data_IF_936326699086
#
_entry.id   IF_936326699086
#
_cell.length_a   1.000
_cell.length_b   1.000
_cell.length_c   1.000
_cell.angle_alpha   90.00
_cell.angle_beta   90.00
_cell.angle_gamma   90.00
#
_symmetry.space_group_name_H-M   'P 1'
#
loop_
_entity.id
_entity.type
_entity.pdbx_description
1 polymer ?
#
# COMPACT_ATOMS: atom_id res chain seq x y z
N UNK A 1 17.17 -37.69 0.25
CA UNK A 1 17.95 -36.49 1.07
C UNK A 1 17.94 -35.18 -0.06
N UNK A 2 17.87 -33.94 -0.35
CA UNK A 2 18.23 -33.47 -1.67
C UNK A 2 19.87 -33.23 -1.71
N UNK A 3 20.37 -33.07 -2.82
CA UNK A 3 21.92 -32.92 -3.15
C UNK A 3 21.84 -31.36 -4.17
N UNK A 4 21.46 -30.88 -4.90
CA UNK A 4 21.26 -30.10 -5.75
C UNK A 4 20.10 -29.60 -6.37
N UNK A 5 20.62 -28.17 -5.48
CA UNK A 5 18.38 -27.23 -5.15
C UNK A 5 18.69 -26.23 -5.75
N UNK A 6 17.57 -26.27 -6.93
CA UNK A 6 17.56 -24.69 -8.18
C UNK A 6 16.90 -23.61 -7.32
N UNK A 7 17.28 -22.56 -7.31
CA UNK A 7 16.39 -21.56 -6.81
C UNK A 7 16.16 -20.39 -7.54
N UNK A 8 14.40 -20.27 -7.93
CA UNK A 8 13.98 -18.74 -8.84
C UNK A 8 14.68 -17.47 -8.38
N UNK A 9 15.25 -16.77 -8.74
CA UNK A 9 15.00 -15.30 -8.39
C UNK A 9 14.93 -14.54 -9.38
N UNK A 10 14.27 -13.43 -8.87
CA UNK A 10 13.67 -12.32 -9.57
C UNK A 10 13.93 -10.92 -8.54
N UNK A 11 14.04 -11.42 -7.49
CA UNK A 11 14.12 -9.73 -6.59
C UNK A 11 12.79 -9.38 -6.42
N UNK A 12 11.98 -10.11 -6.10
CA UNK A 12 10.55 -9.97 -5.46
C UNK A 12 10.81 -10.42 -3.96
N UNK A 13 9.88 -10.22 -3.40
CA UNK A 13 9.53 -10.38 -2.16
C UNK A 13 9.79 -12.40 -1.71
N UNK A 14 8.85 -12.78 -2.49
CA UNK A 14 8.44 -13.73 -2.59
C UNK A 14 9.84 -15.02 -3.10
N UNK A 15 10.24 -14.48 -4.24
CA UNK A 15 11.91 -15.52 -4.42
C UNK A 15 12.39 -15.05 -3.93
N UNK A 16 12.91 -13.89 -2.79
CA UNK A 16 13.86 -14.03 -1.51
C UNK A 16 13.80 -14.81 -0.71
N UNK A 17 12.22 -15.02 -0.38
CA UNK A 17 12.03 -16.60 0.83
C UNK A 17 11.98 -17.61 0.01
N UNK A 18 11.85 -17.41 -1.04
CA UNK A 18 12.27 -18.55 -1.92
C UNK A 18 14.14 -19.09 -1.77
N UNK A 19 14.67 -18.18 -1.85
CA UNK A 19 16.13 -18.30 -1.63
C UNK A 19 16.54 -18.53 -0.07
N UNK A 20 15.83 -18.09 0.73
CA UNK A 20 15.83 -18.47 2.23
C UNK A 20 15.75 -19.47 2.44
N UNK A 21 14.63 -20.43 2.19
CA UNK A 21 14.17 -21.44 2.21
C UNK A 21 15.36 -22.49 1.59
N UNK A 22 15.65 -22.37 0.34
CA UNK A 22 16.68 -23.07 -0.17
C UNK A 22 17.96 -23.19 0.59
N UNK A 23 18.10 -22.25 0.88
CA UNK A 23 19.69 -21.64 2.06
C UNK A 23 19.60 -22.68 3.23
N UNK A 24 18.24 -22.51 4.13
CA UNK A 24 17.90 -23.28 5.24
C UNK A 24 17.85 -24.90 4.50
N UNK A 25 17.28 -25.29 3.64
CA UNK A 25 17.27 -26.75 3.34
C UNK A 25 19.23 -26.63 3.39
N UNK A 26 19.79 -26.41 2.09
CA UNK A 26 21.30 -26.80 1.96
C UNK A 26 22.13 -26.89 3.03
N UNK A 27 21.62 -26.36 4.03
CA UNK A 27 21.79 -26.03 5.72
C UNK A 27 22.49 -27.41 6.36
N UNK A 28 20.66 -28.19 6.18
CA UNK A 28 19.87 -29.24 6.98
C UNK A 28 20.64 -30.19 6.07
N UNK A 29 20.97 -30.24 4.50
CA UNK A 29 21.39 -31.48 4.08
C UNK A 29 22.60 -31.69 3.19
N UNK A 30 23.63 -30.43 3.27
CA UNK A 30 24.80 -29.88 2.93
C UNK A 30 24.67 -29.61 0.98
N UNK A 31 23.43 -29.42 0.70
CA UNK A 31 23.20 -29.55 -0.57
C UNK A 31 24.06 -28.33 -1.14
N UNK A 32 24.15 -28.49 -2.91
CA UNK A 32 24.54 -26.76 -3.56
C UNK A 32 23.65 -26.40 -3.93
N UNK A 33 23.77 -25.35 -3.90
CA UNK A 33 22.19 -23.83 -4.26
C UNK A 33 23.10 -23.27 -5.35
N UNK A 34 21.91 -23.11 -6.36
CA UNK A 34 22.17 -22.51 -8.10
C UNK A 34 20.90 -21.54 -7.87
N UNK A 35 20.80 -20.26 -7.92
CA UNK A 35 19.81 -19.29 -7.98
C UNK A 35 19.98 -19.06 -9.76
N UNK A 36 18.56 -19.50 -9.51
CA UNK A 36 18.04 -18.36 -11.35
C UNK A 36 17.31 -17.51 -11.60
N UNK A 37 18.05 -16.80 -12.23
CA UNK A 37 17.39 -15.77 -12.63
C UNK A 37 16.61 -15.41 -14.32
N UNK A 38 16.03 -15.04 -15.05
CA UNK A 38 15.24 -15.07 -15.90
C UNK A 38 14.87 -13.71 -16.59
N UNK A 39 15.19 -13.62 -17.56
CA UNK A 39 14.76 -12.46 -18.80
C UNK A 39 13.76 -12.62 -19.73
N UNK A 40 13.06 -12.03 -18.94
CA UNK A 40 11.56 -12.76 -19.94
C UNK A 40 11.11 -11.92 -21.07
N UNK A 41 11.61 -10.90 -21.41
CA UNK A 41 11.54 -9.49 -22.08
C UNK A 41 13.23 -9.03 -22.80
N UNK A 42 13.35 -8.99 -24.27
CA UNK A 42 14.09 -7.71 -24.93
C UNK A 42 12.62 -6.52 -25.16
N UNK A 43 13.08 -5.53 -24.96
CA UNK A 43 11.61 -4.44 -25.24
C UNK A 43 11.53 -4.54 -27.06
N UNK A 44 9.76 -4.61 -27.19
CA UNK A 44 8.92 -3.74 -28.29
C UNK A 44 9.50 -2.96 -29.58
N UNK A 45 10.59 -2.86 -30.20
CA UNK A 45 10.62 -2.19 -30.86
C UNK A 45 11.35 -0.97 -30.57
N UNK A 46 12.94 -1.24 -30.42
CA UNK A 46 13.31 0.10 -30.08
C UNK A 46 14.03 0.61 -31.74
N UNK A 47 13.72 1.96 -31.67
CA UNK A 47 13.73 2.84 -32.86
C UNK A 47 15.32 2.83 -33.71
N UNK A 48 16.28 2.31 -32.48
CA UNK A 48 17.62 2.28 -32.72
C UNK A 48 18.82 1.27 -32.36
N UNK A 49 19.69 1.40 -32.81
CA UNK A 49 21.02 0.33 -32.13
C UNK A 49 20.85 0.83 -30.69
N UNK A 50 21.02 2.22 -30.39
CA UNK A 50 21.75 2.60 -29.12
C UNK A 50 20.56 3.00 -28.14
N UNK A 51 18.99 2.11 -28.38
CA UNK A 51 18.09 2.40 -27.53
C UNK A 51 18.30 0.54 -26.92
N UNK A 52 18.50 -0.08 -27.81
CA UNK A 52 18.67 -1.45 -27.45
C UNK A 52 19.88 -1.84 -26.51
N UNK A 53 20.89 -1.19 -26.83
CA UNK A 53 22.20 -1.35 -25.64
C UNK A 53 21.86 -0.62 -24.62
N UNK A 54 21.27 0.79 -24.58
CA UNK A 54 21.11 1.10 -23.08
C UNK A 54 20.22 0.44 -22.25
N UNK A 55 18.83 -0.47 -22.99
CA UNK A 55 17.68 -1.17 -22.26
C UNK A 55 18.83 -2.64 -21.62
N UNK A 56 19.74 -3.05 -22.90
CA UNK A 56 20.42 -4.06 -22.36
C UNK A 56 21.61 -4.12 -20.92
N UNK A 57 21.81 -2.92 -20.98
CA UNK A 57 22.97 -2.62 -19.93
C UNK A 57 21.66 -2.21 -18.64
N UNK A 58 21.10 -1.70 -18.63
CA UNK A 58 19.95 -1.48 -17.65
C UNK A 58 19.19 -2.97 -16.61
N UNK A 59 19.39 -4.14 -17.60
CA UNK A 59 18.84 -5.25 -17.18
C UNK A 59 19.87 -5.97 -16.42
N UNK A 60 20.84 -5.82 -17.64
CA UNK A 60 22.01 -6.44 -16.84
C UNK A 60 22.34 -6.12 -15.42
N UNK A 61 22.66 -4.82 -15.36
CA UNK A 61 22.73 -4.55 -14.24
C UNK A 61 21.95 -4.40 -13.03
N UNK A 62 20.57 -4.83 -13.49
CA UNK A 62 19.21 -5.14 -12.87
C UNK A 62 19.41 -6.55 -11.98
N UNK A 63 19.65 -6.98 -13.14
CA UNK A 63 20.13 -8.94 -12.54
C UNK A 63 20.85 -9.03 -11.57
N UNK A 64 22.32 -8.06 -11.71
CA UNK A 64 24.23 -7.82 -11.33
C UNK A 64 23.52 -8.27 -9.87
N UNK A 65 22.30 -6.76 -9.57
CA UNK A 65 22.27 -6.22 -8.45
C UNK A 65 21.02 -7.64 -7.03
N UNK A 66 20.50 -8.46 -7.97
CA UNK A 66 19.61 -9.49 -7.47
C UNK A 66 20.39 -10.11 -7.34
N UNK A 67 21.62 -10.82 -7.87
CA UNK A 67 23.02 -11.92 -7.80
C UNK A 67 23.39 -11.64 -6.45
N UNK A 68 24.38 -10.26 -6.65
CA UNK A 68 24.98 -9.63 -5.30
C UNK A 68 24.23 -10.14 -3.97
N UNK A 69 23.07 -9.47 -3.76
CA UNK A 69 21.81 -9.66 -2.90
C UNK A 69 21.65 -11.34 -2.49
N UNK A 70 21.78 -11.99 -3.27
CA UNK A 70 21.23 -13.24 -3.19
C UNK A 70 22.65 -13.95 -2.82
N UNK A 71 23.87 -13.71 -3.22
CA UNK A 71 24.99 -14.13 -2.66
C UNK A 71 25.41 -13.64 -1.33
N UNK A 72 25.39 -12.22 -0.87
CA UNK A 72 25.54 -12.20 0.10
C UNK A 72 24.21 -12.66 1.50
N UNK A 73 23.14 -12.96 1.14
CA UNK A 73 22.29 -14.15 2.14
C UNK A 73 23.14 -15.15 2.21
N UNK A 74 23.76 -15.69 0.99
CA UNK A 74 23.92 -16.63 0.76
C UNK A 74 25.67 -17.10 1.29
N UNK A 75 26.59 -16.24 1.91
CA UNK A 75 27.65 -15.94 2.03
C UNK A 75 27.44 -16.42 3.86
N UNK A 76 26.21 -14.84 4.43
CA UNK A 76 25.38 -14.83 5.40
C UNK A 76 25.27 -16.32 6.01
N UNK A 77 24.64 -16.93 4.92
CA UNK A 77 23.76 -18.42 5.22
C UNK A 77 25.19 -19.81 5.59
N UNK A 78 26.06 -19.45 5.17
CA UNK A 78 27.53 -20.13 5.48
C UNK A 78 27.49 -21.03 4.09
N UNK A 79 26.41 -20.97 3.24
CA UNK A 79 26.12 -21.62 1.87
C UNK A 79 26.66 -21.45 1.18
N UNK A 80 27.56 -22.48 0.49
CA UNK A 80 27.83 -22.07 -1.54
C UNK A 80 27.17 -22.00 -2.39
N UNK A 81 26.37 -20.72 -2.80
CA UNK A 81 25.58 -20.21 -4.06
C UNK A 81 26.31 -19.97 -5.05
N UNK A 82 26.01 -20.74 -6.75
CA UNK A 82 25.97 -20.15 -7.92
C UNK A 82 25.00 -19.50 -8.30
N UNK A 83 25.14 -18.75 -9.12
CA UNK A 83 24.26 -17.43 -9.64
C UNK A 83 24.49 -17.94 -11.41
N UNK A 84 22.81 -17.73 -12.18
CA UNK A 84 23.02 -17.91 -13.55
C UNK A 84 21.83 -16.89 -13.60
N UNK A 85 22.02 -16.74 -15.06
CA UNK A 85 20.92 -15.93 -15.75
C UNK A 85 20.75 -16.31 -17.09
N UNK A 86 19.65 -16.78 -17.44
CA UNK A 86 19.01 -17.42 -18.90
C UNK A 86 17.48 -16.31 -19.09
N UNK A 87 17.77 -16.29 -20.66
CA UNK A 87 17.17 -15.48 -21.56
C UNK A 87 15.42 -16.82 -22.00
N UNK A 88 14.35 -16.20 -21.80
CA UNK A 88 13.13 -17.02 -22.11
C UNK A 88 11.66 -16.77 -21.13
N UNK A 89 10.79 -17.66 -21.55
CA UNK A 89 9.27 -17.62 -20.74
C UNK A 89 9.79 -18.25 -19.50
N UNK A 90 9.42 -17.67 -18.36
CA UNK A 90 10.12 -18.25 -16.91
C UNK A 90 10.28 -19.59 -16.77
N UNK A 91 8.76 -20.51 -17.14
CA UNK A 91 8.22 -21.84 -16.25
C UNK A 91 9.24 -22.74 -17.33
N UNK A 92 8.99 -22.81 -18.52
CA UNK A 92 9.80 -23.76 -19.54
C UNK A 92 11.40 -23.64 -18.97
N UNK A 93 11.66 -22.76 -18.91
CA UNK A 93 13.50 -22.29 -18.52
C UNK A 93 13.41 -23.24 -17.45
N UNK A 94 12.64 -22.88 -16.24
CA UNK A 94 13.47 -23.32 -15.08
C UNK A 94 13.33 -24.84 -14.83
N UNK A 95 12.03 -25.09 -15.45
CA UNK A 95 12.00 -27.05 -15.68
C UNK A 95 13.08 -27.70 -16.63
N UNK A 96 13.30 -26.74 -17.58
CA UNK A 96 14.58 -27.31 -18.25
C UNK A 96 16.12 -27.54 -18.00
N UNK A 97 16.25 -26.47 -17.62
CA UNK A 97 17.24 -26.03 -16.62
C UNK A 97 17.64 -26.98 -15.51
N UNK A 98 16.69 -27.15 -14.66
CA UNK A 98 16.75 -28.20 -13.21
C UNK A 98 17.00 -29.53 -14.39
N UNK A 99 15.80 -30.18 -15.03
CA UNK A 99 16.12 -31.59 -15.53
C UNK A 99 18.06 -31.21 -16.32
N UNK A 100 18.25 -30.72 -17.21
CA UNK A 100 19.55 -30.40 -17.54
C UNK A 100 20.80 -30.80 -17.01
N UNK A 101 20.19 -29.70 -15.79
CA UNK A 101 21.21 -29.50 -14.58
C UNK A 101 21.37 -30.77 -13.69
N UNK A 102 20.76 -31.75 -13.70
CA UNK A 102 20.89 -32.70 -12.38
C UNK A 102 20.06 -32.51 -11.01
N UNK A 103 19.29 -30.98 -11.04
CA UNK A 103 18.46 -30.71 -9.86
C UNK A 103 17.47 -31.64 -9.63
N UNK A 104 17.93 -31.90 -7.62
CA UNK A 104 17.12 -32.74 -7.43
C UNK A 104 15.48 -31.78 -6.58
N UNK A 105 16.02 -30.97 -6.12
CA UNK A 105 14.55 -29.53 -5.96
C UNK A 105 14.95 -29.09 -6.74
N UNK A 106 13.32 -28.12 -7.12
CA UNK A 106 13.21 -26.70 -7.90
C UNK A 106 12.99 -25.85 -5.94
N UNK A 107 13.13 -25.00 -5.52
CA UNK A 107 12.26 -23.78 -4.93
C UNK A 107 12.25 -22.62 -5.65
N UNK A 108 10.56 -22.33 -5.14
CA UNK A 108 10.07 -21.04 -6.22
C UNK A 108 9.16 -20.23 -5.15
N UNK A 109 9.33 -18.82 -5.37
CA UNK A 109 8.43 -17.86 -4.75
C UNK A 109 6.78 -18.17 -5.28
N UNK A 110 5.95 -18.21 -4.45
CA UNK A 110 4.28 -18.08 -4.78
C UNK A 110 3.98 -16.93 -4.29
N UNK A 111 3.46 -15.64 -4.86
CA UNK A 111 2.86 -14.41 -4.35
C UNK A 111 1.60 -13.96 -5.31
N UNK A 112 1.49 -14.36 -6.19
CA UNK A 112 0.64 -14.08 -7.27
C UNK A 112 0.81 -13.02 -8.04
N UNK A 113 2.18 -12.01 -7.88
CA UNK A 113 2.63 -11.01 -8.34
C UNK A 113 4.18 -11.43 -9.14
N UNK A 114 4.47 -10.54 -9.91
CA UNK A 114 5.48 -10.89 -11.05
C UNK A 114 5.50 -11.93 -11.66
N UNK A 115 5.90 -12.27 -12.38
CA UNK A 115 6.50 -13.15 -13.52
C UNK A 115 6.49 -14.59 -13.24
N UNK A 116 7.72 -15.03 -11.74
CA UNK A 116 7.35 -15.99 -11.18
C UNK A 116 6.48 -16.59 -10.46
N UNK A 117 6.03 -15.53 -9.34
CA UNK A 117 4.75 -15.90 -8.85
C UNK A 117 3.90 -16.19 -9.49
N UNK A 118 3.52 -15.95 -10.24
CA UNK A 118 2.30 -16.88 -11.48
C UNK A 118 3.07 -18.15 -12.13
N UNK A 119 4.13 -18.26 -12.03
CA UNK A 119 4.99 -19.41 -13.09
C UNK A 119 5.21 -21.19 -12.11
N UNK A 120 4.78 -20.66 -10.50
CA UNK A 120 4.99 -21.58 -9.55
C UNK A 120 4.28 -22.88 -10.13
N UNK A 121 2.89 -22.72 -10.37
CA UNK A 121 2.07 -23.65 -10.33
C UNK A 121 2.54 -24.77 -12.17
N UNK A 122 2.82 -23.79 -12.85
CA UNK A 122 3.17 -24.21 -14.27
C UNK A 122 4.56 -25.07 -13.93
N UNK A 123 5.48 -24.36 -13.64
CA UNK A 123 6.46 -25.02 -13.36
C UNK A 123 6.33 -26.57 -12.19
N UNK A 124 5.84 -26.83 -11.15
CA UNK A 124 4.88 -28.13 -10.48
C UNK A 124 4.61 -28.55 -11.15
N UNK A 125 3.73 -28.52 -12.26
CA UNK A 125 3.37 -29.25 -13.72
C UNK A 125 4.30 -29.63 -14.45
N UNK A 126 5.34 -29.32 -15.02
CA UNK A 126 6.32 -29.67 -15.90
C UNK A 126 7.53 -29.93 -15.38
N UNK A 127 8.26 -29.81 -14.67
CA UNK A 127 9.24 -30.15 -13.66
C UNK A 127 9.95 -31.71 -13.68
N UNK A 128 10.50 -32.12 -13.81
CA UNK A 128 11.19 -33.48 -13.66
C UNK A 128 11.83 -33.58 -12.68
N UNK A 129 11.60 -32.73 -11.56
CA UNK A 129 12.04 -32.80 -10.13
C UNK A 129 11.51 -32.69 -8.90
N UNK A 130 11.41 -32.94 -7.80
CA UNK A 130 10.56 -32.19 -6.87
C UNK A 130 10.71 -30.65 -6.96
N UNK A 131 9.08 -30.14 -6.70
CA UNK A 131 8.78 -28.33 -6.78
C UNK A 131 8.42 -28.37 -5.10
N UNK A 132 9.30 -27.37 -4.37
CA UNK A 132 8.72 -26.77 -3.02
C UNK A 132 8.34 -25.50 -3.61
N UNK A 133 7.05 -25.02 -3.74
CA UNK A 133 6.90 -23.34 -3.32
C UNK A 133 6.88 -23.06 -2.15
N UNK A 134 7.83 -22.23 -2.22
CA UNK A 134 8.48 -21.95 -1.16
C UNK A 134 7.62 -20.38 -0.91
N UNK A 135 6.50 -20.36 0.54
CA UNK A 135 5.17 -19.31 0.20
C UNK A 135 5.66 -18.56 1.96
N UNK A 136 5.28 -17.48 1.68
CA UNK A 136 5.57 -16.07 2.80
C UNK A 136 5.16 -16.65 3.76
N UNK A 137 5.20 -17.13 4.98
CA UNK A 137 4.08 -17.53 6.07
C UNK A 137 3.77 -15.84 6.50
N UNK A 138 2.26 -15.33 7.22
CA UNK A 138 1.87 -14.30 7.46
C UNK A 138 2.67 -14.10 8.26
N UNK A 139 3.39 -14.79 9.44
CA UNK A 139 4.04 -14.73 10.36
C UNK A 139 5.77 -14.22 10.36
N UNK A 140 6.10 -14.29 9.57
CA UNK A 140 7.59 -14.20 8.67
C UNK A 140 8.14 -12.63 8.17
N UNK A 141 6.72 -11.55 7.85
CA UNK A 141 7.71 -10.70 7.06
C UNK A 141 7.78 -9.86 7.45
N UNK A 142 9.10 -9.33 7.63
CA UNK A 142 9.77 -7.85 8.18
C UNK A 142 9.46 -6.68 7.45
N UNK A 143 9.65 -5.58 8.19
CA UNK A 143 9.37 -4.25 7.38
C UNK A 143 10.34 -4.50 6.26
N UNK A 144 11.48 -4.29 6.40
CA UNK A 144 12.72 -4.85 4.85
C UNK A 144 11.90 -5.27 3.67
N UNK A 145 10.84 -6.13 3.82
CA UNK A 145 10.24 -6.94 2.81
C UNK A 145 9.80 -6.51 2.04
N UNK A 146 8.74 -5.06 2.76
CA UNK A 146 7.54 -4.56 2.14
C UNK A 146 7.88 -3.11 2.09
N UNK A 147 8.52 -2.21 2.74
CA UNK A 147 9.19 -1.22 2.98
C UNK A 147 9.22 0.24 1.69
N UNK A 148 9.22 0.57 1.03
CA UNK A 148 9.68 1.83 0.10
C UNK A 148 10.83 2.01 0.97
N UNK A 149 11.83 1.73 -0.27
CA UNK A 149 13.01 2.27 -0.07
C UNK A 149 13.72 3.87 -0.11
N UNK A 150 13.33 4.11 -1.76
CA UNK A 150 13.31 5.06 -2.20
C UNK A 150 12.54 6.06 -1.48
N UNK A 151 13.00 6.80 -0.44
CA UNK A 151 12.18 7.74 0.40
C UNK A 151 12.54 9.40 0.38
N UNK A 152 12.00 10.02 -0.21
CA UNK A 152 12.01 11.60 -0.15
C UNK A 152 11.70 12.03 0.90
N UNK A 153 12.62 12.82 1.45
CA UNK A 153 12.99 13.71 2.89
C UNK A 153 13.13 15.00 2.47
N UNK A 154 12.80 15.50 3.91
CA UNK A 154 12.92 17.01 4.39
C UNK A 154 14.18 17.22 5.41
N UNK A 155 14.65 18.74 5.59
CA UNK A 155 15.28 18.68 6.46
C UNK A 155 14.22 19.81 7.40
N UNK A 156 14.85 19.89 8.99
CA UNK A 156 14.12 20.99 9.83
C UNK A 156 13.76 22.17 9.72
N UNK A 157 14.64 23.03 8.41
CA UNK A 157 14.86 23.91 7.96
C UNK A 157 14.01 24.30 6.92
N UNK A 158 13.24 22.95 5.80
CA UNK A 158 12.47 22.96 4.87
C UNK A 158 11.51 23.91 5.09
N UNK A 159 11.29 25.13 4.20
CA UNK A 159 9.99 25.56 4.05
C UNK A 159 8.94 24.76 4.23
N UNK A 160 7.75 24.99 4.41
CA UNK A 160 6.82 24.49 4.23
C UNK A 160 5.93 24.77 2.92
N UNK A 161 6.15 25.88 2.63
CA UNK A 161 5.49 25.67 0.80
C UNK A 161 6.05 24.51 -0.27
N UNK A 162 7.30 24.82 -0.21
CA UNK A 162 8.53 23.28 -0.67
C UNK A 162 7.69 21.82 0.12
N UNK A 163 7.50 21.68 1.43
CA UNK A 163 6.24 20.95 1.67
C UNK A 163 5.12 20.43 1.49
N UNK A 164 4.43 21.38 0.86
CA UNK A 164 3.04 21.52 0.28
C UNK A 164 3.04 20.90 -1.22
N UNK A 165 4.21 22.00 -1.83
CA UNK A 165 4.33 21.06 -3.11
C UNK A 165 4.46 19.83 -3.87
N UNK A 166 5.65 19.50 -3.09
CA UNK A 166 5.94 17.94 -2.86
C UNK A 166 4.55 17.11 -2.40
N UNK A 167 4.07 17.15 -1.22
CA UNK A 167 2.77 16.15 -0.62
C UNK A 167 1.98 16.92 -2.07
N UNK A 168 1.56 18.00 -2.91
CA UNK A 168 0.45 18.12 -3.66
C UNK A 168 0.63 17.37 -5.11
N UNK A 169 2.18 17.80 -5.70
CA UNK A 169 2.18 17.24 -7.04
C UNK A 169 3.05 16.07 -7.34
N UNK A 170 3.64 15.76 -6.27
CA UNK A 170 4.51 14.22 -6.32
C UNK A 170 3.43 13.93 -5.89
N UNK A 171 2.42 14.03 -5.40
CA UNK A 171 1.14 13.05 -5.17
C UNK A 171 1.63 12.08 -3.48
N UNK A 172 2.78 12.70 -2.58
CA UNK A 172 3.25 12.05 -1.83
C UNK A 172 2.80 12.38 -0.80
N UNK A 173 2.37 11.38 0.63
CA UNK A 173 1.38 11.59 1.87
C UNK A 173 1.86 11.63 3.11
N UNK A 174 3.60 12.10 3.42
CA UNK A 174 4.28 11.76 4.62
C UNK A 174 5.60 11.91 3.89
N UNK A 175 6.40 12.80 4.60
CA UNK A 175 7.75 13.14 4.36
C UNK A 175 8.67 12.91 5.27
N UNK A 176 9.66 11.57 5.85
CA UNK A 176 10.62 12.01 6.88
C UNK A 176 11.09 13.05 7.24
N UNK A 177 11.79 13.81 8.24
CA UNK A 177 12.09 15.22 8.61
C UNK A 177 13.75 14.11 9.31
N UNK A 178 14.56 14.46 8.42
CA UNK A 178 15.96 14.24 8.44
C UNK A 178 16.84 14.88 8.61
N UNK A 179 17.51 15.16 9.77
CA UNK A 179 19.45 16.35 10.42
C UNK A 179 19.91 15.37 11.08
N UNK A 180 21.13 15.86 10.22
CA UNK A 180 22.52 15.08 10.47
C UNK A 180 22.36 13.27 9.91
N UNK A 181 21.69 13.03 9.17
CA UNK A 181 21.32 11.37 8.88
C UNK A 181 20.38 10.61 9.64
N UNK A 182 19.38 11.60 10.78
CA UNK A 182 18.64 11.17 11.77
C UNK A 182 17.57 11.00 11.31
N UNK A 183 16.91 10.50 11.57
CA UNK A 183 14.99 10.74 11.38
C UNK A 183 14.79 11.74 13.51
N UNK A 184 14.02 12.71 12.48
CA UNK A 184 14.06 13.73 13.98
C UNK A 184 12.77 13.69 14.04
N UNK A 185 11.70 13.13 12.98
CA UNK A 185 10.09 13.84 12.26
C UNK A 185 9.69 13.51 11.25
N UNK A 186 8.43 13.25 11.30
CA UNK A 186 7.47 13.26 10.80
C UNK A 186 6.95 14.29 10.00
N UNK A 187 6.58 14.72 8.87
CA UNK A 187 5.45 15.56 8.27
C UNK A 187 4.44 15.04 7.06
N UNK A 188 3.15 15.39 8.02
CA UNK A 188 2.32 14.98 6.58
C UNK A 188 1.37 16.28 5.83
N UNK A 189 0.50 16.13 5.61
CA UNK A 189 -0.72 16.74 4.72
C UNK A 189 -1.97 17.00 6.27
N UNK A 190 -1.77 16.58 6.63
CA UNK A 190 -2.49 16.57 8.25
C UNK A 190 -2.17 17.39 8.99
N UNK A 191 -0.42 17.63 8.75
CA UNK A 191 0.21 18.81 9.81
C UNK A 191 -0.26 19.91 9.34
N UNK A 192 -0.05 20.10 7.83
CA UNK A 192 -0.30 21.45 7.06
C UNK A 192 -1.28 21.60 7.32
N UNK A 193 -2.46 20.79 7.38
CA UNK A 193 -3.84 21.46 7.88
C UNK A 193 -4.16 21.75 9.41
N UNK A 194 -3.52 21.15 10.38
CA UNK A 194 -3.93 21.18 11.37
C UNK A 194 -3.26 22.21 12.57
N UNK A 195 -1.79 22.41 11.61
CA UNK A 195 -0.55 23.56 12.67
C UNK A 195 -0.14 24.91 11.47
N UNK A 196 -0.24 24.38 10.09
CA UNK A 196 0.24 24.97 9.68
C UNK A 196 -1.56 25.99 9.04
N UNK A 197 -2.12 26.41 9.71
CA UNK A 197 -3.32 27.42 9.02
C UNK A 197 -3.93 27.08 8.25
N UNK A 198 -3.83 26.06 7.17
CA UNK A 198 -4.04 25.45 5.96
C UNK A 198 -5.66 24.90 5.87
N UNK A 199 -6.57 25.84 5.69
CA UNK A 199 -7.83 25.52 5.69
C UNK A 199 -8.46 24.79 4.71
N UNK A 200 -7.73 23.85 3.78
CA UNK A 200 -8.54 22.68 2.73
C UNK A 200 -7.47 21.73 2.75
N UNK A 201 -7.71 20.75 3.16
CA UNK A 201 -7.00 19.27 2.87
C UNK A 201 -6.13 19.54 1.68
N UNK A 202 -5.16 18.90 1.45
CA UNK A 202 -4.45 18.51 0.43
C UNK A 202 -5.17 18.29 -0.99
N UNK A 203 -5.83 16.90 -1.00
CA UNK A 203 -6.54 16.40 -2.07
C UNK A 203 -7.47 16.99 -2.61
N UNK A 204 -8.26 17.94 -1.65
CA UNK A 204 -9.42 18.54 -2.32
C UNK A 204 -8.63 20.23 -2.85
N UNK A 205 -7.70 20.48 -2.42
CA UNK A 205 -6.67 21.70 -3.04
C UNK A 205 -6.75 21.11 -5.37
N UNK A 206 -6.62 19.75 -4.80
CA UNK A 206 -6.38 19.11 -6.85
C UNK A 206 -7.72 19.69 -7.05
N UNK A 207 -8.81 19.48 -6.61
CA UNK A 207 -10.05 20.02 -7.47
C UNK A 207 -10.23 21.65 -6.96
N UNK A 208 -10.12 22.18 -6.51
CA UNK A 208 -10.26 23.52 -5.73
C UNK A 208 -10.05 24.71 -6.58
N UNK A 209 -10.70 25.74 -6.77
CA UNK A 209 -10.97 27.09 -7.94
C UNK A 209 -8.88 27.13 -7.51
N UNK A 210 -8.18 28.15 -8.51
CA UNK A 210 -6.94 28.08 -8.55
C UNK A 210 -6.92 29.37 -7.67
N UNK A 211 -7.56 30.14 -7.23
CA UNK A 211 -7.86 31.59 -6.93
C UNK A 211 -7.47 31.20 -5.00
N UNK A 212 -7.84 30.01 -4.80
CA UNK A 212 -8.44 29.69 -3.26
C UNK A 212 -6.84 29.02 -3.11
N UNK A 213 -6.02 27.90 -3.96
CA UNK A 213 -4.65 27.56 -4.06
C UNK A 213 -3.85 27.92 -3.79
N UNK A 214 -4.10 29.61 -4.42
CA UNK A 214 -3.10 30.50 -4.62
C UNK A 214 -2.88 31.07 -3.47
N UNK A 215 -4.15 31.78 -3.08
CA UNK A 215 -4.12 32.24 -1.53
C UNK A 215 -3.64 31.80 -0.31
N UNK A 216 -4.04 30.22 -0.25
CA UNK A 216 -3.24 29.62 0.35
C UNK A 216 -1.88 29.42 0.56
N UNK A 217 -0.98 29.21 -0.77
CA UNK A 217 0.42 28.89 -1.27
C UNK A 217 0.48 30.02 -0.79
N UNK A 218 0.12 31.72 -1.00
CA UNK A 218 0.77 33.09 -0.56
C UNK A 218 0.58 33.05 1.07
N UNK A 219 -0.07 32.28 1.65
CA UNK A 219 -0.36 32.76 3.32
C UNK A 219 0.77 31.72 3.47
N UNK A 220 0.86 30.57 3.34
CA UNK A 220 2.09 29.69 3.87
C UNK A 220 3.27 30.31 3.33
N UNK A 221 3.54 30.93 2.58
CA UNK A 221 4.87 31.82 2.37
C UNK A 221 5.36 33.50 2.72
N UNK A 222 4.09 33.87 3.48
CA UNK A 222 4.03 34.75 4.24
C UNK A 222 4.84 34.86 5.75
N UNK A 223 4.15 33.75 6.19
CA UNK A 223 4.42 32.90 7.56
C UNK A 223 5.69 32.71 7.54
N UNK A 224 6.63 32.63 6.56
CA UNK A 224 7.99 31.87 6.42
C UNK A 224 8.53 30.51 7.70
N UNK A 225 7.08 30.10 7.73
CA UNK A 225 7.83 28.76 8.98
C UNK A 225 8.45 27.54 7.88
N UNK A 226 8.49 26.78 8.79
CA UNK A 226 9.90 25.67 8.01
C UNK A 226 9.07 24.22 8.84
N UNK A 227 9.32 23.45 8.41
CA UNK A 227 9.18 21.87 8.95
C UNK A 227 9.43 22.15 10.42
N UNK A 228 10.11 22.22 11.08
CA UNK A 228 10.69 22.45 12.43
C UNK A 228 9.51 23.12 13.53
N UNK A 229 8.75 23.75 12.84
CA UNK A 229 7.74 24.43 13.64
C UNK A 229 6.29 23.28 14.04
N UNK A 230 6.16 22.71 12.89
CA UNK A 230 4.83 21.75 12.44
C UNK A 230 5.21 20.53 12.74
N UNK A 231 6.51 19.75 12.45
CA UNK A 231 6.72 18.60 12.06
C UNK A 231 5.48 17.59 13.26
N UNK A 232 5.84 16.09 13.14
CA UNK A 232 5.43 15.83 14.72
C UNK A 232 6.99 15.06 14.76
N UNK A 233 6.99 15.40 16.15
CA UNK A 233 8.28 15.11 16.74
C UNK A 233 8.30 14.83 18.62
N UNK A 234 9.03 13.58 18.99
CA UNK A 234 10.07 12.75 18.01
C UNK A 234 9.18 11.80 17.09
N UNK A 235 10.19 11.36 15.75
CA UNK A 235 9.21 10.47 14.84
C UNK A 235 9.28 9.03 15.76
N UNK A 236 8.10 8.55 15.31
CA UNK A 236 8.19 6.81 15.73
C UNK A 236 8.03 6.07 14.53
N UNK A 237 9.54 5.29 14.94
CA UNK A 237 10.02 4.66 13.83
C UNK A 237 10.05 3.22 14.15
N UNK A 238 10.11 2.27 13.44
CA UNK A 238 10.71 0.87 13.31
C UNK A 238 12.28 0.78 12.90
N UNK A 239 12.43 -0.64 13.07
CA UNK A 239 13.88 -1.05 12.44
C UNK A 239 13.59 -1.86 11.35
N UNK A 240 14.50 -1.88 10.15
CA UNK A 240 14.16 -3.01 9.22
C UNK A 240 13.86 -4.25 9.42
N UNK A 241 13.68 -4.94 10.60
CA UNK A 241 14.17 -6.37 10.74
C UNK A 241 13.19 -6.64 11.55
N UNK A 242 12.13 -5.23 12.24
CA UNK A 242 10.74 -5.43 12.81
C UNK A 242 9.88 -6.32 11.80
N UNK A 243 8.97 -7.06 12.66
CA UNK A 243 7.71 -7.76 12.67
C UNK A 243 6.83 -6.79 11.55
N UNK A 244 6.25 -6.98 10.34
CA UNK A 244 5.71 -6.35 10.11
C UNK A 244 3.97 -5.94 10.90
N UNK A 245 3.57 -7.28 11.85
CA UNK A 245 2.54 -7.22 12.98
C UNK A 245 2.85 -6.22 13.62
N UNK A 246 4.36 -6.61 14.20
CA UNK A 246 4.93 -5.40 15.20
C UNK A 246 4.34 -4.15 14.64
N UNK A 247 4.56 -3.94 13.50
CA UNK A 247 4.54 -2.41 12.82
C UNK A 247 3.32 -2.21 12.81
N UNK A 248 2.32 -2.60 12.47
CA UNK A 248 0.67 -2.50 12.59
C UNK A 248 -0.06 -2.54 13.43
N UNK A 249 0.76 -2.90 14.99
CA UNK A 249 0.41 -3.06 16.33
C UNK A 249 0.30 -1.27 16.90
N UNK A 250 1.70 -1.17 16.22
CA UNK A 250 2.34 -0.02 16.92
C UNK A 250 1.57 0.79 15.71
N UNK A 251 0.84 1.21 14.46
CA UNK A 251 0.13 2.08 13.99
C UNK A 251 -1.03 2.34 14.42
N UNK A 252 -1.95 0.84 14.74
CA UNK A 252 -3.23 0.99 15.63
C UNK A 252 -2.83 1.75 16.98
N UNK A 253 -2.12 1.49 17.66
CA UNK A 253 -1.91 2.53 18.82
C UNK A 253 -1.41 3.69 19.10
N UNK A 254 -0.59 3.90 18.34
CA UNK A 254 -0.21 5.63 17.80
C UNK A 254 -0.94 6.33 17.06
N UNK A 255 -2.05 5.37 16.50
CA UNK A 255 -3.26 6.31 15.51
C UNK A 255 -2.71 6.65 14.71
N UNK A 256 -1.36 6.20 13.88
CA UNK A 256 -0.39 6.81 12.38
C UNK A 256 -0.81 5.97 11.69
N UNK A 257 -0.31 6.70 10.02
CA UNK A 257 -0.36 5.67 9.16
C UNK A 257 0.19 5.00 8.40
N UNK A 258 1.43 5.65 9.04
CA UNK A 258 3.03 5.52 8.28
C UNK A 258 4.09 5.33 9.25
N UNK A 259 5.69 4.60 9.29
CA UNK A 259 6.71 4.73 10.04
C UNK A 259 7.83 4.88 9.38
N UNK A 260 8.53 5.69 9.50
CA UNK A 260 10.02 6.16 8.99
C UNK A 260 10.45 4.56 9.37
N UNK A 261 11.19 3.99 8.37
CA UNK A 261 12.63 2.88 9.32
C UNK A 261 13.73 3.05 9.07
N UNK A 262 14.00 2.95 10.10
CA UNK A 262 15.48 3.10 10.61
C UNK A 262 16.38 1.71 10.70
N UNK A 263 17.72 2.49 10.57
CA UNK A 263 18.73 0.90 10.87
C UNK A 263 19.36 1.27 12.19
N UNK A 264 20.20 0.42 13.00
CA UNK A 264 20.74 0.47 14.23
C UNK A 264 21.49 1.60 14.47
N UNK A 265 21.82 2.61 13.40
CA UNK A 265 22.60 3.66 13.54
C UNK A 265 21.20 4.95 13.65
N UNK A 266 20.07 4.70 13.80
CA UNK A 266 18.70 5.92 13.82
C UNK A 266 18.79 6.31 11.96
N UNK A 267 19.89 5.84 10.97
CA UNK A 267 19.23 6.31 9.92
C UNK A 267 18.24 5.76 9.42
N UNK A 268 17.89 6.79 8.21
CA UNK A 268 16.54 6.40 7.52
C UNK A 268 16.68 5.09 6.57
N UNK A 269 16.25 4.27 6.22
CA UNK A 269 16.76 2.96 5.52
C UNK A 269 15.64 3.01 4.35
N UNK A 270 14.25 3.21 5.13
CA UNK A 270 12.88 2.91 4.26
C UNK A 270 11.65 3.53 4.98
N UNK A 271 10.38 3.70 4.21
CA UNK A 271 8.91 4.16 5.01
C UNK A 271 8.33 2.57 4.62
N UNK A 272 7.23 2.60 5.70
CA UNK A 272 5.87 1.52 5.72
C UNK A 272 4.97 2.20 5.89
N UNK A 273 3.94 1.48 5.41
CA UNK A 273 2.21 2.54 5.30
C UNK A 273 1.72 1.05 5.95
N UNK A 274 0.27 1.33 6.27
CA UNK A 274 -0.81 0.61 6.49
C UNK A 274 -1.07 -0.17 5.66
N UNK A 275 -1.06 0.11 4.42
CA UNK A 275 -1.38 -0.47 3.21
C UNK A 275 -0.40 -1.38 2.59
N UNK A 276 1.17 -1.07 2.62
CA UNK A 276 2.01 -1.93 2.41
C UNK A 276 1.60 -3.45 3.20
N UNK A 277 1.93 -3.14 4.60
CA UNK A 277 1.17 -4.28 5.61
C UNK A 277 0.40 -5.07 5.18
N UNK A 278 -1.15 -4.21 4.62
CA UNK A 278 -2.09 -5.05 4.17
C UNK A 278 -2.13 -6.01 2.86
N UNK A 279 -0.63 -5.58 1.94
CA UNK A 279 -0.72 -5.85 0.85
C UNK A 279 0.08 -7.39 0.86
N UNK A 280 0.90 -7.39 1.90
CA UNK A 280 1.45 -8.18 2.31
C UNK A 280 0.91 -9.14 2.85
N UNK A 281 0.04 -9.14 3.53
CA UNK A 281 -0.93 -9.86 4.51
C UNK A 281 -1.98 -10.16 3.31
N UNK A 282 -2.47 -10.20 2.51
CA UNK A 282 -3.61 -10.64 1.65
C UNK A 282 -2.90 -11.76 0.89
N UNK A 283 -1.38 -11.37 0.52
CA UNK A 283 -0.14 -11.87 0.20
C UNK A 283 -0.08 -13.35 0.31
N UNK A 284 -0.24 -13.34 1.79
CA UNK A 284 0.69 -14.65 2.27
C UNK A 284 -0.65 -15.26 2.43
N UNK A 285 -1.98 -14.78 2.66
CA UNK A 285 -2.89 -15.45 3.15
C UNK A 285 -3.22 -16.24 2.13
N UNK A 286 -3.43 -16.02 0.46
CA UNK A 286 -3.67 -16.48 -0.71
C UNK A 286 -3.06 -17.77 -0.67
N UNK A 287 -1.91 -17.88 0.22
CA UNK A 287 -0.59 -18.95 0.47
C UNK A 287 -0.71 -19.97 0.89
N UNK A 288 -1.89 -19.47 2.21
CA UNK A 288 -2.36 -20.11 3.23
C UNK A 288 -3.04 -21.32 3.26
N UNK A 289 -3.78 -21.53 1.95
CA UNK A 289 -5.13 -22.61 1.90
C UNK A 289 -4.87 -24.04 2.02
N UNK A 290 -3.58 -24.62 3.01
CA UNK A 290 -3.09 -26.00 3.31
C UNK A 290 -3.14 -25.83 4.62
N UNK A 291 -2.56 -25.01 5.44
CA UNK A 291 -2.42 -24.82 7.53
C UNK A 291 -2.45 -24.05 7.87
N UNK A 292 -3.57 -23.94 9.14
CA UNK A 292 -3.35 -23.08 10.02
C UNK A 292 -2.78 -23.08 11.02
N UNK A 293 -1.42 -21.83 10.41
CA UNK A 293 -0.35 -21.71 11.67
C UNK A 293 -1.00 -21.30 13.24
N UNK A 294 -0.44 -22.07 14.22
CA UNK A 294 -0.97 -21.73 15.42
C UNK A 294 -0.88 -20.12 16.00
N UNK A 295 -2.11 -19.38 16.60
CA UNK A 295 -1.73 -18.13 17.52
C UNK A 295 -2.11 -16.67 16.70
N UNK A 296 -3.23 -17.07 15.63
CA UNK A 296 -3.89 -15.78 15.45
C UNK A 296 -5.22 -15.95 14.22
N UNK A 297 -5.53 -15.74 14.80
CA UNK A 297 -7.53 -16.04 13.93
C UNK A 297 -8.01 -15.04 13.44
N UNK A 298 -7.48 -14.48 12.24
CA UNK A 298 -8.00 -13.17 11.18
C UNK A 298 -9.86 -13.38 11.61
N UNK A 299 -10.43 -12.26 11.97
CA UNK A 299 -11.75 -12.70 11.80
C UNK A 299 -11.96 -12.79 10.40
N UNK A 300 -13.10 -13.78 10.45
CA UNK A 300 -12.82 -14.72 9.12
C UNK A 300 -13.79 -13.61 7.90
N UNK A 301 -14.43 -13.08 8.63
CA UNK A 301 -15.30 -12.38 7.42
C UNK A 301 -15.84 -10.86 7.99
N UNK A 302 -15.94 -9.66 6.93
CA UNK A 302 -16.37 -8.64 6.52
C UNK A 302 -17.22 -7.97 7.66
N UNK A 303 -18.22 -8.81 8.24
CA UNK A 303 -19.55 -8.41 9.39
C UNK A 303 -18.50 -8.27 10.85
N UNK A 304 -17.87 -9.48 10.79
CA UNK A 304 -16.70 -9.16 11.92
C UNK A 304 -16.32 -8.37 12.55
N UNK A 305 -15.71 -6.96 11.54
CA UNK A 305 -15.14 -5.88 11.83
C UNK A 305 -15.58 -4.89 10.97
N UNK A 306 -16.94 -4.83 10.46
CA UNK A 306 -17.15 -3.87 9.78
C UNK A 306 -18.18 -3.00 11.26
N UNK A 307 -17.81 -1.50 11.02
CA UNK A 307 -18.69 -0.55 11.76
C UNK A 307 -20.37 -0.44 11.09
N UNK A 308 -20.99 -0.53 11.80
CA UNK A 308 -22.23 -0.30 11.58
C UNK A 308 -23.20 0.83 11.64
N UNK A 309 -22.01 2.23 12.35
CA UNK A 309 -22.43 3.57 12.41
C UNK A 309 -22.33 3.79 10.99
N UNK A 310 -23.14 3.76 9.95
CA UNK A 310 -22.55 4.06 8.51
C UNK A 310 -23.71 5.31 8.50
N UNK A 311 -23.51 6.52 8.25
CA UNK A 311 -23.90 7.38 7.91
C UNK A 311 -24.56 7.85 6.47
N UNK A 312 -25.78 7.80 6.53
CA UNK A 312 -27.11 7.60 5.05
C UNK A 312 -27.60 8.84 5.47
N UNK A 313 -28.41 9.55 3.89
CA UNK A 313 -29.00 10.42 3.10
C UNK A 313 -29.69 9.38 2.26
N UNK A 314 -31.35 9.96 2.10
CA UNK A 314 -32.39 9.46 0.96
C UNK A 314 -31.35 10.17 -0.26
N UNK A 315 -31.69 9.60 -1.92
CA UNK A 315 -31.29 10.06 -2.95
C UNK A 315 -32.02 11.55 -3.21
N UNK A 316 -33.22 11.87 -2.21
CA UNK A 316 -33.94 13.40 -2.21
C UNK A 316 -33.12 13.85 -1.49
N UNK A 317 -32.75 13.72 -0.30
CA UNK A 317 -32.02 14.20 1.04
C UNK A 317 -31.27 15.80 0.27
N UNK A 318 -31.72 17.27 0.78
CA UNK A 318 -30.96 18.28 0.06
C UNK A 318 -29.60 18.75 0.79
N UNK A 319 -28.86 18.93 -0.22
CA UNK A 319 -27.35 19.24 -0.41
C UNK A 319 -26.98 19.91 1.30
N UNK A 320 -27.62 20.23 1.91
CA UNK A 320 -27.22 20.94 3.46
C UNK A 320 -27.03 20.15 4.37
N UNK A 321 -28.36 19.04 4.04
CA UNK A 321 -28.10 18.27 5.16
C UNK A 321 -26.85 17.09 4.88
N UNK A 322 -26.63 16.65 3.37
CA UNK A 322 -25.43 15.74 3.36
C UNK A 322 -24.21 16.27 3.82
N UNK A 323 -23.91 17.88 3.37
CA UNK A 323 -22.77 18.39 4.11
C UNK A 323 -22.55 18.51 5.77
N UNK A 324 -23.65 18.39 6.02
CA UNK A 324 -23.79 18.80 7.47
C UNK A 324 -23.18 17.37 8.46
N UNK A 325 -23.96 16.31 7.39
CA UNK A 325 -23.19 14.73 7.94
C UNK A 325 -21.92 14.23 7.57
N UNK A 326 -21.25 15.03 6.52
CA UNK A 326 -20.08 15.08 5.77
C UNK A 326 -18.82 15.53 6.83
N UNK A 327 -19.78 17.15 7.08
CA UNK A 327 -18.90 17.75 8.13
C UNK A 327 -18.83 17.35 9.38
N UNK A 328 -19.62 16.21 10.17
CA UNK A 328 -19.92 15.45 11.12
C UNK A 328 -18.95 14.88 11.46
N UNK A 329 -18.14 14.16 10.61
CA UNK A 329 -17.69 12.73 10.91
C UNK A 329 -16.07 13.10 10.02
N UNK A 330 -14.74 12.62 10.88
CA UNK A 330 -13.30 12.31 10.55
C UNK A 330 -13.42 12.15 9.00
N UNK A 331 -14.52 10.88 8.88
CA UNK A 331 -14.81 10.13 7.63
C UNK A 331 -14.99 10.85 6.45
N UNK A 332 -15.52 11.50 6.55
CA UNK A 332 -15.75 12.54 5.43
C UNK A 332 -16.87 12.01 4.25
N UNK A 333 -17.97 10.64 5.13
CA UNK A 333 -18.55 10.01 3.68
C UNK A 333 -20.13 9.64 4.11
N UNK A 334 -20.90 9.49 3.23
CA UNK A 334 -22.40 9.85 3.63
C UNK A 334 -22.49 9.05 2.52
N UNK A 335 -23.27 7.45 2.98
CA UNK A 335 -24.10 6.25 1.68
C UNK A 335 -25.62 6.96 1.59
N UNK A 336 -25.66 6.73 0.05
CA UNK A 336 -26.74 7.03 -0.05
C UNK A 336 -27.81 5.89 -0.18
N UNK A 337 -29.01 5.62 0.34
CA UNK A 337 -29.71 4.50 0.45
C UNK A 337 -31.42 5.09 -0.30
N UNK A 338 -31.90 4.01 -0.83
CA UNK A 338 -33.06 4.03 -0.75
C UNK A 338 -34.39 3.76 0.41
N UNK A 339 -35.61 3.89 -0.18
CA UNK A 339 -36.58 3.36 0.66
C UNK A 339 -36.49 2.32 1.15
N UNK A 340 -35.87 0.96 0.84
CA UNK A 340 -35.74 -0.28 0.97
C UNK A 340 -34.25 -0.20 1.58
N UNK A 341 -33.86 0.89 1.80
CA UNK A 341 -32.31 0.97 2.51
C UNK A 341 -31.40 0.29 1.59
N UNK A 342 -31.71 0.03 0.39
CA UNK A 342 -30.85 -0.29 -0.35
C UNK A 342 -29.06 0.75 -1.10
N UNK A 343 -28.47 0.02 -1.54
CA UNK A 343 -27.40 1.35 -1.47
C UNK A 343 -27.71 1.56 -2.57
N UNK A 344 -27.41 3.01 -3.16
CA UNK A 344 -27.97 3.67 -4.51
C UNK A 344 -26.95 4.42 -4.45
N UNK A 345 -25.89 5.00 -3.92
CA UNK A 345 -25.06 6.14 -3.90
C UNK A 345 -23.70 6.43 -3.13
N UNK A 346 -22.67 6.95 -3.19
CA UNK A 346 -21.92 7.29 -1.99
C UNK A 346 -21.44 8.98 -2.21
N UNK A 347 -21.28 9.88 -1.08
CA UNK A 347 -21.01 10.74 -1.48
C UNK A 347 -19.90 10.86 -0.82
N UNK A 348 -18.99 11.46 -1.26
CA UNK A 348 -17.20 12.03 -0.14
C UNK A 348 -16.93 13.62 -0.81
N UNK A 349 -15.90 13.81 -0.04
CA UNK A 349 -16.03 15.27 0.34
C UNK A 349 -15.14 15.46 -1.07
N UNK A 350 -14.14 14.77 -1.83
CA UNK A 350 -13.33 15.21 -2.59
C UNK A 350 -14.33 14.95 -3.95
N UNK A 351 -15.54 14.16 -4.25
CA UNK A 351 -15.91 14.03 -5.33
C UNK A 351 -17.09 15.64 -5.43
N UNK A 352 -17.82 15.39 -4.22
CA UNK A 352 -18.95 16.96 -3.96
C UNK A 352 -17.98 17.84 -4.46
N UNK A 353 -16.73 18.44 -4.01
CA UNK A 353 -15.83 19.42 -4.57
C UNK A 353 -15.74 19.04 -6.39
N UNK A 354 -15.43 18.20 -6.70
CA UNK A 354 -15.32 17.47 -8.20
C UNK A 354 -16.73 18.09 -9.55
N UNK A 355 -17.93 17.46 -8.34
CA UNK A 355 -18.80 17.60 -9.25
C UNK A 355 -19.65 18.87 -9.75
N UNK A 356 -19.00 19.42 -8.37
CA UNK A 356 -19.75 21.04 -8.61
C UNK A 356 -18.42 22.19 -9.15
N UNK A 357 -18.57 21.56 -10.24
CA UNK A 357 -17.81 22.59 -11.32
C UNK A 357 -17.91 24.06 -11.28
N UNK A 358 -16.86 24.85 -11.68
CA UNK A 358 -16.58 26.57 -11.74
C UNK A 358 -18.03 27.03 -11.93
N UNK A 359 -18.93 26.61 -13.02
CA UNK A 359 -20.06 27.43 -13.24
C UNK A 359 -21.34 27.32 -12.72
N UNK A 360 -21.42 26.96 -11.38
CA UNK A 360 -22.47 27.29 -10.18
C UNK A 360 -22.47 28.39 -10.02
N UNK A 361 -23.61 29.43 -10.63
CA UNK A 361 -23.81 30.87 -10.04
C UNK A 361 -23.77 31.15 -8.77
N UNK A 362 -22.91 31.61 -8.29
CA UNK A 362 -22.88 32.54 -7.11
C UNK A 362 -22.31 31.71 -5.93
N UNK A 363 -20.78 32.16 -5.34
CA UNK A 363 -20.79 32.12 -4.42
C UNK A 363 -20.16 30.43 -3.68
N UNK A 364 -21.60 29.24 -4.22
CA UNK A 364 -21.14 27.67 -3.97
C UNK A 364 -19.82 27.40 -3.54
N UNK A 365 -18.80 27.16 -4.55
CA UNK A 365 -18.13 26.52 -4.21
C UNK A 365 -17.09 27.43 -2.88
N UNK A 366 -17.23 28.51 -3.05
CA UNK A 366 -16.29 29.39 -1.88
C UNK A 366 -16.78 28.78 -0.50
N UNK A 367 -18.02 28.53 -0.82
CA UNK A 367 -19.04 28.64 0.99
C UNK A 367 -18.94 27.39 1.34
N UNK A 368 -18.43 26.45 0.07
CA UNK A 368 -18.48 25.16 0.04
C UNK A 368 -17.11 24.61 0.81
N UNK A 369 -15.93 25.06 0.53
CA UNK A 369 -14.89 25.32 0.60
C UNK A 369 -14.38 25.88 2.10
N UNK A 370 -15.30 27.47 2.46
CA UNK A 370 -15.26 27.74 3.78
C UNK A 370 -15.63 26.45 4.70
N UNK A 371 -17.08 25.73 4.55
CA UNK A 371 -17.27 25.12 5.69
C UNK A 371 -16.22 23.38 5.67
N UNK A 372 -15.84 23.24 4.48
CA UNK A 372 -14.90 21.90 4.56
C UNK A 372 -13.49 22.59 5.48
N UNK A 373 -13.28 23.34 5.39
CA UNK A 373 -11.84 24.30 5.90
C UNK A 373 -12.05 24.45 7.37
N UNK A 374 -13.44 24.45 8.48
CA UNK A 374 -13.59 24.40 9.29
C UNK A 374 -13.22 26.17 9.90
N UNK A 375 -14.33 26.95 9.37
CA UNK A 375 -13.91 28.15 9.02
C UNK A 375 -15.37 29.07 9.11
N UNK A 376 -16.48 28.27 8.83
CA UNK A 376 -17.50 28.90 8.78
C UNK A 376 -18.52 28.37 9.00
N UNK A 377 -19.67 28.87 9.86
CA UNK A 377 -20.94 28.35 10.59
C UNK A 377 -21.80 29.08 9.12
N UNK A 378 -21.98 29.78 8.39
CA UNK A 378 -22.39 30.26 7.39
C UNK A 378 -23.24 29.26 6.44
N UNK A 379 -24.89 29.85 6.47
CA UNK A 379 -26.15 29.18 6.08
C UNK A 379 -25.72 28.62 4.27
N UNK A 380 -25.38 27.69 4.02
CA UNK A 380 -25.09 27.55 2.40
C UNK A 380 -26.59 27.32 1.92
N UNK A 381 -27.06 28.30 0.91
CA UNK A 381 -27.64 28.92 -0.41
C UNK A 381 -27.55 27.33 -1.02
N UNK A 382 -27.26 26.09 -0.82
CA UNK A 382 -27.34 25.07 -1.92
C UNK A 382 -28.25 24.42 -2.53
N UNK A 383 -28.70 24.45 -3.91
CA UNK A 383 -29.89 24.35 -4.47
C UNK A 383 -29.04 22.58 -5.49
N UNK A 384 -30.14 21.90 -4.77
CA UNK A 384 -29.34 20.16 -5.30
C UNK A 384 -29.80 19.31 -4.00
N UNK A 385 -29.91 17.89 -4.19
CA UNK A 385 -30.26 16.64 -3.90
C UNK A 385 -28.79 16.13 -3.85
N UNK A 386 -28.72 14.77 -2.84
CA UNK A 386 -27.85 13.67 -2.93
C UNK A 386 -27.35 13.33 -4.18
N UNK A 387 -28.80 13.06 -4.85
CA UNK A 387 -29.01 12.40 -5.95
C UNK A 387 -27.86 13.51 -7.08
N UNK A 388 -28.05 14.39 -7.17
CA UNK A 388 -27.22 15.13 -7.74
C UNK A 388 -25.37 14.87 -7.74
N UNK A 389 -25.35 15.01 -6.40
CA UNK A 389 -23.77 14.29 -6.24
C UNK A 389 -22.96 13.43 -5.75
N UNK A 390 -24.18 12.42 -6.41
CA UNK A 390 -23.79 10.59 -5.53
C UNK A 390 -22.85 10.35 -6.42
N UNK A 391 -21.80 9.58 -6.04
CA UNK A 391 -21.14 8.56 -6.88
C UNK A 391 -21.83 7.05 -7.00
N UNK A 392 -22.10 6.54 -8.08
CA UNK A 392 -23.45 5.34 -8.23
C UNK A 392 -22.40 4.10 -7.89
N UNK A 393 -21.40 3.96 -8.48
CA UNK A 393 -20.83 2.91 -8.59
C UNK A 393 -20.10 2.93 -6.77
N UNK A 394 -20.75 2.37 -6.30
CA UNK A 394 -20.30 2.36 -4.55
C UNK A 394 -19.54 0.41 -4.65
N UNK A 395 -18.07 0.50 -4.58
CA UNK A 395 -17.60 -0.16 -4.01
C UNK A 395 -18.52 -1.77 -2.64
N UNK A 396 -19.16 -2.70 -2.53
CA UNK A 396 -19.56 -3.13 -2.12
C UNK A 396 -19.09 -4.59 -1.88
N UNK A 397 -19.74 -5.24 -0.46
CA UNK A 397 -18.73 -7.03 -0.03
C UNK A 397 -19.78 -7.10 0.43
N UNK A 398 -20.03 -8.06 0.76
CA UNK A 398 -21.41 -9.25 1.37
C UNK A 398 -20.34 -9.29 2.88
N UNK A 399 -21.50 -9.06 3.72
CA UNK A 399 -21.32 -9.57 5.62
C UNK A 399 -20.67 -10.89 5.75
N UNK A 400 -20.41 -12.13 4.44
CA UNK A 400 -19.97 -13.09 4.84
C UNK A 400 -18.84 -13.17 4.11
N UNK A 401 -18.37 -12.45 3.39
CA UNK A 401 -16.69 -11.95 2.37
C UNK A 401 -15.64 -12.46 3.16
N UNK A 402 -14.82 -12.77 2.96
CA UNK A 402 -13.53 -13.02 3.85
C UNK A 402 -12.68 -11.97 3.77
N UNK A 403 -11.66 -11.75 5.03
CA UNK A 403 -10.77 -10.64 5.05
C UNK A 403 -10.05 -10.02 4.05
N UNK A 404 -9.43 -11.41 3.46
CA UNK A 404 -8.48 -11.94 2.28
C UNK A 404 -9.08 -10.71 0.77
N UNK A 405 -10.37 -11.23 0.58
CA UNK A 405 -11.11 -10.78 0.08
C UNK A 405 -11.13 -9.21 -0.59
N UNK A 406 -11.91 -8.91 1.06
CA UNK A 406 -11.99 -7.62 1.35
C UNK A 406 -11.04 -7.32 1.03
N UNK A 407 -9.51 -7.43 1.72
CA UNK A 407 -7.69 -6.02 1.70
C UNK A 407 -7.86 -5.90 -0.27
N UNK A 408 -7.98 -7.60 -0.77
CA UNK A 408 -8.23 -7.80 -2.44
C UNK A 408 -9.09 -6.69 -3.31
N UNK A 409 -10.22 -6.48 -2.91
CA UNK A 409 -10.88 -5.83 -3.23
C UNK A 409 -10.73 -4.21 -3.18
N UNK A 410 -10.35 -3.62 -2.08
CA UNK A 410 -9.56 -2.55 -1.49
C UNK A 410 -8.19 -1.91 -2.25
N UNK A 411 -7.39 -2.89 -2.88
CA UNK A 411 -6.05 -2.93 -3.57
C UNK A 411 -6.61 -2.20 -4.72
N UNK A 412 -7.40 -4.04 -5.43
CA UNK A 412 -7.32 -3.35 -6.84
C UNK A 412 -8.82 -2.21 -7.41
N UNK A 413 -9.30 -2.23 -6.60
CA UNK A 413 -10.54 -0.39 -6.56
C UNK A 413 -9.68 0.84 -5.51
N UNK A 414 -8.36 0.52 -5.62
CA UNK A 414 -7.58 1.25 -4.97
C UNK A 414 -8.69 2.14 -4.06
N UNK A 415 -9.68 1.47 -3.20
CA UNK A 415 -10.21 2.46 -2.02
C UNK A 415 -9.91 1.83 -1.02
N UNK A 416 -10.25 2.81 0.24
CA UNK A 416 -9.50 2.48 1.46
C UNK A 416 -11.01 2.39 2.54
N UNK A 417 -11.79 1.74 2.26
CA UNK A 417 -13.03 1.40 2.29
C UNK A 417 -13.90 0.63 1.54
N UNK A 418 -14.41 -0.40 1.71
CA UNK A 418 -15.83 -0.99 1.54
C UNK A 418 -17.34 -0.81 1.87
N UNK A 419 -18.46 -0.78 1.24
CA UNK A 419 -19.67 -0.55 2.12
C UNK A 419 -20.01 -2.64 1.96
N UNK A 420 -20.46 -2.66 3.62
CA UNK A 420 -20.72 -3.82 3.36
C UNK A 420 -22.20 -3.84 3.41
N UNK A 421 -23.15 -4.98 2.46
CA UNK A 421 -24.19 -5.20 1.88
C UNK A 421 -24.63 -6.79 2.44
N UNK A 422 -26.17 -6.74 2.84
CA UNK A 422 -26.78 -8.29 2.44
C UNK A 422 -27.12 -8.58 1.13
N UNK A 423 -27.04 -9.78 0.90
CA UNK A 423 -28.04 -10.37 -0.18
C UNK A 423 -29.14 -9.40 -1.26
N UNK A 424 -29.74 -8.85 -0.72
CA UNK A 424 -30.60 -7.79 -1.17
C UNK A 424 -30.35 -6.49 -1.70
N UNK A 425 -29.05 -6.17 -1.39
CA UNK A 425 -28.56 -5.02 -1.36
C UNK A 425 -28.43 -4.19 -0.37
N UNK A 426 -29.02 -4.07 1.01
CA UNK A 426 -29.47 -3.61 1.95
C UNK A 426 -28.08 -2.77 2.50
N UNK A 427 -27.94 -1.97 3.01
CA UNK A 427 -26.51 -1.35 4.16
C UNK A 427 -26.61 -2.37 5.27
N UNK A 428 -25.66 -2.72 5.27
CA UNK A 428 -25.10 -3.52 6.93
C UNK A 428 -24.16 -2.41 7.90
N UNK A 429 -23.11 -2.44 6.82
CA UNK A 429 -21.96 -1.34 8.23
C UNK A 429 -21.02 -1.49 6.69
N UNK A 430 -19.85 -0.69 7.21
CA UNK A 430 -18.91 -0.33 6.48
C UNK A 430 -17.45 -0.66 7.11
N UNK A 431 -16.23 -1.60 5.97
CA UNK A 431 -14.93 -1.56 6.25
C UNK A 431 -14.15 -0.76 5.87
N UNK A 432 -13.01 -0.69 6.88
CA UNK A 432 -11.56 -0.02 6.39
C UNK A 432 -10.43 -0.61 6.31
N UNK A 433 -9.45 -0.20 6.08
CA UNK A 433 -7.97 -0.46 6.96
C UNK A 433 -7.71 -0.34 7.75
N UNK A 434 -8.27 0.17 8.71
CA UNK A 434 -8.15 0.44 10.35
C UNK A 434 -9.10 -0.39 10.97
N UNK A 435 -9.48 -0.94 10.47
CA UNK A 435 -11.14 -1.68 11.47
C UNK A 435 -10.31 -3.04 10.90
N UNK A 436 -9.73 -3.32 9.70
CA UNK A 436 -8.91 -4.80 9.25
C UNK A 436 -7.89 -5.03 9.85
N UNK A 437 -6.64 -3.61 10.41
CA UNK A 437 -5.62 -3.74 10.85
C UNK A 437 -5.99 -3.66 12.43
N UNK A 438 -6.51 -3.08 13.45
CA UNK A 438 -7.58 -3.01 14.40
C UNK A 438 -7.67 -4.69 14.89
N UNK A 439 -8.51 -5.53 14.23
CA UNK A 439 -8.61 -6.82 14.43
C UNK A 439 -7.36 -7.43 13.91
N UNK A 440 -6.31 -7.50 13.28
CA UNK A 440 -4.98 -8.57 13.06
C UNK A 440 -4.36 -7.90 14.36
N UNK A 441 -4.24 -6.67 14.39
CA UNK A 441 -3.34 -6.43 16.12
C UNK A 441 -3.60 -6.46 17.44
N UNK A 442 -4.89 -6.23 17.52
CA UNK A 442 -5.92 -6.55 18.47
C UNK A 442 -5.85 -8.31 19.45
N UNK A 443 -5.66 -8.76 18.60
CA UNK A 443 -5.75 -11.07 18.74
C UNK A 443 -4.74 -11.36 19.53
N UNK A 444 -3.81 -10.21 20.30
CA UNK A 444 -2.78 -10.60 21.52
C UNK A 444 -2.99 -10.03 22.96
N UNK A 445 -3.88 -10.14 23.50
CA UNK A 445 -4.65 -10.38 24.49
C UNK A 445 -5.56 -11.42 25.28
#
# INVERSE_FOLDING_TARGET
MFRNILVAIDGTPSSGQALKVALDLARLTSASVTALSIEEKLPIYAASVGEVQETKHEMDTFFARIQAAAVEQAAEAGVKLKTVVRAGSAAPVIARFAGDGGFDLIVIGADGQGSLGRTADKVADIASCSVLIARLPVFGVQVQDIMTKDVTTVTPTTPLTAVAEMLLERGLKALPVVDKDQVVGIITGGDLLRRAGMGLRLTLQRTAPPNIVTDQQMRLAAEGRTVADIMTKPAITVTEHTPALAAARLMVDKHIKRLPVVDDQGRLVGIVSRLDILAAMASAARSADTLPAPGMTLPQKAGDIMFRQVLTVTPDAPLNEVINKLVATPLRRVVVVDDLYKVVGIIVDSDLLAQLSPSAPGGILSSLVARLSHHSVAPLNLSGTAADVMVRDVYTVGENTSLVDVIETMLEKRVKRLVVVDEEGRLLGMVDRQSILHSIAGQGQ
#
